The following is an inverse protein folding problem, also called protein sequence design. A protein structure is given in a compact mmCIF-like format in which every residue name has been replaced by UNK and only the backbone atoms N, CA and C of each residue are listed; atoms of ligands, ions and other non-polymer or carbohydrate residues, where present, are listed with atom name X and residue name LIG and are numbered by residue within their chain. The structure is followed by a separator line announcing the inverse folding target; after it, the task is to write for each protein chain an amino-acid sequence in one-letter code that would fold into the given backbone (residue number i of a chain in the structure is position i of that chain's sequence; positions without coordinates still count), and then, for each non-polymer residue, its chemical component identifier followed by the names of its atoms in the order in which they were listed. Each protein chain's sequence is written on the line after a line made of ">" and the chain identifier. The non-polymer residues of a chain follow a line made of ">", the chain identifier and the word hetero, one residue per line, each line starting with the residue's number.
data_IF_320032267245
#
_entry.id   IF_320032267245
#
_cell.length_a   1.000
_cell.length_b   1.000
_cell.length_c   1.000
_cell.angle_alpha   90.00
_cell.angle_beta   90.00
_cell.angle_gamma   90.00
#
_symmetry.space_group_name_H-M   'P 1'
#
loop_
_entity.id
_entity.type
_entity.pdbx_description
1 polymer ?
#
# COMPACT_ATOMS: atom_id res chain seq x y z
N UNK A 1 3.28 -21.24 4.76
CA UNK A 1 3.00 -20.43 3.70
C UNK A 1 3.89 -19.38 3.72
N UNK A 2 5.13 -19.45 2.94
CA UNK A 2 6.34 -18.58 3.33
C UNK A 2 5.77 -17.21 3.01
N UNK A 3 6.00 -16.09 3.80
CA UNK A 3 5.16 -14.78 3.76
C UNK A 3 6.45 -13.94 3.35
N UNK A 4 6.90 -13.43 2.00
CA UNK A 4 7.66 -12.93 1.69
C UNK A 4 7.80 -11.74 1.81
N UNK A 5 8.79 -10.70 2.82
CA UNK A 5 9.08 -9.50 4.08
C UNK A 5 9.66 -8.88 2.73
N UNK A 6 8.42 -7.66 2.43
CA UNK A 6 9.42 -6.68 0.99
C UNK A 6 9.78 -5.52 1.94
N UNK A 7 10.65 -4.71 2.41
CA UNK A 7 11.29 -3.45 2.97
C UNK A 7 11.05 -2.21 1.94
N UNK A 8 9.98 -1.90 1.49
CA UNK A 8 9.94 -0.18 0.88
C UNK A 8 10.10 0.89 1.49
N UNK A 9 10.99 1.30 0.63
CA UNK A 9 11.21 3.12 1.20
C UNK A 9 10.56 3.78 1.01
N UNK A 10 9.83 4.46 1.43
CA UNK A 10 8.65 5.83 0.99
C UNK A 10 9.21 6.90 1.57
N UNK A 11 8.72 7.68 0.90
CA UNK A 11 9.12 9.46 1.05
C UNK A 11 8.39 9.60 2.33
N UNK A 12 8.81 10.56 3.29
CA UNK A 12 8.36 10.92 4.57
C UNK A 12 6.54 11.19 4.03
N UNK A 13 6.42 12.50 3.26
CA UNK A 13 5.54 13.03 3.30
C UNK A 13 3.92 11.94 2.17
N UNK A 14 4.36 10.81 1.26
CA UNK A 14 3.46 9.89 1.37
C UNK A 14 3.76 8.81 2.16
N UNK A 15 4.07 8.55 3.36
CA UNK A 15 4.12 7.87 4.28
C UNK A 15 2.56 8.51 5.26
N UNK A 16 2.81 9.83 5.18
CA UNK A 16 1.84 10.34 6.15
C UNK A 16 0.58 10.48 5.61
N UNK A 17 0.56 10.91 4.30
CA UNK A 17 -0.66 10.71 3.38
C UNK A 17 -1.19 9.25 3.57
N UNK A 18 -0.57 8.84 3.62
CA UNK A 18 -1.20 7.09 3.40
C UNK A 18 -1.73 6.68 4.76
N UNK A 19 -0.97 6.97 5.82
CA UNK A 19 -1.35 6.92 7.23
C UNK A 19 -2.80 7.56 7.36
N UNK A 20 -3.01 8.97 7.26
CA UNK A 20 -3.78 9.51 7.13
C UNK A 20 -5.24 8.63 6.60
N UNK A 21 -5.08 8.64 5.13
CA UNK A 21 -6.26 7.81 4.73
C UNK A 21 -6.20 6.24 5.35
N UNK A 22 -5.65 5.60 5.71
CA UNK A 22 -5.47 4.56 6.62
C UNK A 22 -6.44 4.66 8.13
N UNK A 23 -6.03 6.07 8.13
CA UNK A 23 -6.98 6.19 9.73
C UNK A 23 -8.37 6.36 9.45
N UNK A 24 -8.18 7.27 8.13
CA UNK A 24 -10.17 7.24 8.09
C UNK A 24 -10.92 6.18 7.64
N UNK A 25 -10.21 5.59 7.20
CA UNK A 25 -10.96 4.10 6.50
C UNK A 25 -11.15 3.00 7.58
N UNK A 26 -9.93 3.23 8.61
CA UNK A 26 -10.08 1.60 9.74
C UNK A 26 -9.22 0.82 9.39
N UNK A 27 -8.54 1.05 8.36
CA UNK A 27 -7.40 0.00 7.60
C UNK A 27 -6.04 0.66 8.66
N UNK A 28 -5.47 -0.86 8.50
CA UNK A 28 -3.47 -0.80 8.29
C UNK A 28 -2.77 -0.03 7.08
N UNK A 29 -1.63 0.19 7.77
CA UNK A 29 -1.02 0.80 6.30
C UNK A 29 -0.56 -0.24 5.62
N UNK A 30 -0.24 -1.62 6.24
CA UNK A 30 -0.06 -2.96 5.11
C UNK A 30 -1.06 -2.82 4.63
N UNK A 31 -2.57 -3.33 5.16
CA UNK A 31 -3.59 -3.41 3.71
C UNK A 31 -3.87 -2.15 3.38
N UNK A 32 -3.62 -0.86 3.45
CA UNK A 32 -3.86 0.13 2.10
C UNK A 32 -2.53 0.05 0.88
N UNK A 33 -1.45 -0.09 1.60
CA UNK A 33 -0.38 -0.86 0.52
C UNK A 33 -0.76 -1.98 -0.28
N UNK A 34 -0.97 -2.73 -0.01
CA UNK A 34 -1.45 -3.98 -0.31
C UNK A 34 -2.57 -4.02 -1.25
N UNK A 35 -3.51 -3.06 -1.06
CA UNK A 35 -4.70 -2.90 -2.26
C UNK A 35 -4.06 -1.68 -3.10
N UNK A 36 -3.18 -0.76 -3.20
CA UNK A 36 -2.46 0.06 -3.84
C UNK A 36 -1.98 -0.67 -4.92
N UNK A 37 -0.96 -1.59 -4.38
CA UNK A 37 0.16 -2.14 -5.05
C UNK A 37 -1.43 -3.03 -5.59
N UNK A 38 -2.25 -4.05 -5.59
CA UNK A 38 -3.40 -4.53 -6.14
C UNK A 38 -3.90 -4.16 -7.17
N UNK A 39 -4.11 -2.81 -7.58
CA UNK A 39 -5.19 -2.10 -8.20
C UNK A 39 -4.20 -1.48 -8.94
N UNK A 40 -2.97 -1.09 -8.99
CA UNK A 40 -1.70 -0.75 -9.67
C UNK A 40 -1.15 -2.22 -11.00
N UNK A 41 -1.21 -3.25 -10.20
CA UNK A 41 -1.32 -4.60 -10.78
C UNK A 41 -1.93 -4.79 -11.92
N UNK A 42 -3.43 -4.36 -11.34
CA UNK A 42 -4.18 -4.74 -11.90
C UNK A 42 -4.77 -3.93 -13.22
N UNK A 43 -3.82 -2.60 -12.84
CA UNK A 43 -4.28 -1.59 -14.25
C UNK A 43 -3.39 -1.72 -14.88
N UNK A 44 -1.89 -2.27 -14.72
CA UNK A 44 -1.03 -2.55 -15.75
C UNK A 44 -1.18 -4.18 -16.89
N UNK A 45 -1.72 -5.00 -15.83
CA UNK A 45 -2.38 -5.94 -16.88
C UNK A 45 -3.17 -6.27 -17.66
N UNK A 46 -3.57 -4.66 -18.10
CA UNK A 46 -4.70 -4.55 -19.10
C UNK A 46 -4.10 -3.74 -19.92
N UNK A 47 -2.41 -3.41 -20.38
CA UNK A 47 -2.02 -2.70 -21.37
C UNK A 47 -1.21 -4.11 -21.94
#
# INVERSE_FOLDING_TARGET
>A
MEIEQATIRLPRELKDKLLKQAKVKGYTLKDMIVFILKDYLQNISQE
#
